data_IF_863859408326
#
_entry.id   IF_863859408326
#
_cell.length_a   1.000
_cell.length_b   1.000
_cell.length_c   1.000
_cell.angle_alpha   90.00
_cell.angle_beta   90.00
_cell.angle_gamma   90.00
#
_symmetry.space_group_name_H-M   'P 1'
#
loop_
_entity.id
_entity.type
_entity.pdbx_description
1 polymer ?
#
# COMPACT_ATOMS: atom_id res chain seq x y z
N UNK A 1 13.93 0.47 -12.35
CA UNK A 1 14.20 -0.18 -13.01
C UNK A 1 12.68 -0.32 -13.97
N UNK A 2 12.60 0.14 -15.30
CA UNK A 2 11.32 0.03 -15.65
C UNK A 2 10.75 -1.07 -15.87
N UNK A 3 11.59 -2.11 -16.16
CA UNK A 3 10.62 -3.78 -15.88
C UNK A 3 10.11 -3.72 -14.77
N UNK A 4 10.69 -3.98 -13.65
CA UNK A 4 9.77 -3.79 -12.82
C UNK A 4 8.65 -3.12 -12.09
N UNK A 5 8.96 -1.93 -12.76
CA UNK A 5 7.58 -0.46 -12.60
C UNK A 5 6.78 -0.92 -13.25
N UNK A 6 6.99 -1.58 -14.43
CA UNK A 6 5.84 -2.31 -15.51
C UNK A 6 5.55 -3.29 -14.77
N UNK A 7 6.26 -4.46 -14.53
CA UNK A 7 5.23 -6.03 -14.24
C UNK A 7 5.19 -6.06 -12.57
N UNK A 8 5.30 -4.60 -11.64
CA UNK A 8 4.42 -4.49 -10.51
C UNK A 8 2.87 -3.31 -10.90
N UNK A 9 2.88 -2.85 -12.33
CA UNK A 9 1.45 -2.47 -12.04
C UNK A 9 0.84 -3.19 -12.89
N UNK A 10 1.41 -4.00 -13.80
CA UNK A 10 0.67 -5.06 -14.16
C UNK A 10 -0.29 -6.08 -13.83
N UNK A 11 0.63 -6.65 -12.21
CA UNK A 11 0.43 -7.68 -11.71
C UNK A 11 -0.47 -7.26 -10.39
N UNK A 12 -0.17 -5.95 -9.69
CA UNK A 12 -0.54 -5.90 -8.55
C UNK A 12 -1.28 -4.58 -8.23
N UNK A 13 -0.09 -3.11 -8.65
CA UNK A 13 -1.43 -1.72 -8.58
C UNK A 13 -1.98 -1.97 -9.53
N UNK A 14 -2.01 -1.68 -11.03
CA UNK A 14 -2.91 -1.62 -11.91
C UNK A 14 -4.71 -2.01 -11.12
N UNK A 15 -4.41 -3.48 -10.98
CA UNK A 15 -5.85 -4.33 -10.44
C UNK A 15 -5.85 -3.69 -9.14
N UNK A 16 -5.45 -2.96 -7.97
CA UNK A 16 -5.71 -2.51 -7.35
C UNK A 16 -6.71 -0.85 -7.13
N UNK A 17 -5.71 -0.35 -8.06
CA UNK A 17 -6.35 1.03 -8.64
C UNK A 17 -7.74 0.56 -9.19
N UNK A 18 -7.54 -0.54 -10.05
CA UNK A 18 -9.11 -0.59 -10.80
C UNK A 18 -10.27 -1.32 -9.64
N UNK A 19 -9.76 -2.01 -8.64
CA UNK A 19 -10.58 -2.46 -7.68
C UNK A 19 -11.16 -1.05 -7.00
N UNK A 20 -10.59 -0.39 -6.45
CA UNK A 20 -10.36 0.21 -5.52
C UNK A 20 -12.03 1.64 -6.40
N UNK A 21 -11.58 1.67 -7.89
CA UNK A 21 -12.82 2.64 -8.70
C UNK A 21 -13.77 2.15 -8.66
N UNK A 22 -13.54 0.86 -9.32
CA UNK A 22 -15.10 0.01 -9.45
C UNK A 22 -16.11 -0.19 -8.17
N UNK A 23 -14.84 -0.22 -6.61
CA UNK A 23 -15.71 -0.10 -5.51
C UNK A 23 -16.15 1.18 -5.59
N UNK A 24 -15.44 2.17 -5.10
CA UNK A 24 -15.78 4.00 -5.31
C UNK A 24 -17.04 4.16 -5.74
N UNK A 25 -16.96 3.63 -7.49
CA UNK A 25 -18.00 4.00 -8.06
C UNK A 25 -19.41 3.36 -7.59
N UNK A 26 -19.38 2.55 -6.95
CA UNK A 26 -21.38 2.25 -6.57
C UNK A 26 -21.69 2.46 -4.96
N UNK A 27 -20.31 3.48 -4.48
CA UNK A 27 -21.17 4.58 -3.66
C UNK A 27 -21.75 3.76 -2.47
N UNK A 28 -21.29 2.75 -1.87
CA UNK A 28 -22.47 1.60 -1.23
C UNK A 28 -20.98 1.52 0.24
N UNK A 29 -19.85 1.53 0.41
CA UNK A 29 -19.12 1.40 1.47
C UNK A 29 -17.99 2.60 1.12
N UNK A 30 -16.84 2.66 2.42
CA UNK A 30 -16.01 3.52 2.05
C UNK A 30 -14.94 2.51 1.61
N UNK A 31 -13.93 3.48 1.00
CA UNK A 31 -12.86 2.65 0.12
C UNK A 31 -11.41 3.36 0.50
N UNK A 32 -10.28 2.58 0.94
CA UNK A 32 -9.21 3.24 1.64
C UNK A 32 -7.89 2.54 0.44
N UNK A 33 -7.39 3.38 0.07
CA UNK A 33 -6.14 2.63 -0.39
C UNK A 33 -4.77 3.16 0.02
N UNK A 34 -4.34 2.00 0.10
CA UNK A 34 -2.57 2.41 1.05
C UNK A 34 -1.51 1.59 -0.10
N UNK A 35 -0.15 2.36 0.16
CA UNK A 35 1.05 1.88 -0.82
C UNK A 35 1.73 1.41 0.44
N UNK A 36 2.81 0.91 0.68
CA UNK A 36 4.28 0.31 1.81
C UNK A 36 5.24 0.55 0.47
N UNK A 37 5.74 1.57 1.41
CA UNK A 37 6.93 2.01 0.37
C UNK A 37 8.55 1.50 1.60
N UNK A 38 8.17 1.51 2.46
CA UNK A 38 9.32 0.77 3.30
C UNK A 38 10.14 -0.01 2.78
N UNK A 39 11.38 0.50 2.56
CA UNK A 39 12.43 -0.91 1.34
C UNK A 39 12.80 -1.83 2.90
N UNK A 40 12.87 -3.02 3.06
CA UNK A 40 13.57 -3.76 3.76
C UNK A 40 15.21 -3.77 3.35
N UNK A 41 15.76 -3.68 4.63
CA UNK A 41 17.30 -4.16 4.25
C UNK A 41 17.93 -5.59 4.45
N UNK A 42 16.85 -6.22 3.90
CA UNK A 42 17.45 -8.27 3.80
C UNK A 42 18.03 -8.14 2.36
N UNK A 43 19.24 -8.93 2.08
CA UNK A 43 20.01 -8.72 0.97
C UNK A 43 20.71 -7.24 0.33
N UNK A 44 21.15 -6.63 1.60
CA UNK A 44 21.23 -5.32 1.52
C UNK A 44 20.80 -3.74 0.60
N UNK A 45 18.98 -4.50 0.74
CA UNK A 45 18.20 -3.35 0.58
C UNK A 45 17.96 -3.82 -0.72
N UNK A 46 18.32 -4.86 -1.71
CA UNK A 46 18.38 -5.29 -3.35
C UNK A 46 16.69 -5.48 -3.57
N UNK A 47 16.06 -6.01 -2.87
CA UNK A 47 14.50 -6.39 -2.92
C UNK A 47 13.36 -5.10 -2.96
N UNK A 48 14.10 -3.54 -2.19
CA UNK A 48 13.31 -2.57 -2.09
C UNK A 48 11.56 -3.16 -0.67
N UNK A 49 11.16 -3.04 -2.00
CA UNK A 49 9.55 -3.11 -1.03
C UNK A 49 8.81 -4.77 -1.50
N UNK A 50 9.47 -5.69 -1.59
CA UNK A 50 8.93 -7.20 -2.07
C UNK A 50 7.27 -7.14 -1.71
N UNK A 51 6.68 -7.94 -2.66
CA UNK A 51 5.22 -9.00 -2.55
C UNK A 51 5.13 -9.26 -1.51
N UNK A 52 3.87 -8.97 -0.45
CA UNK A 52 3.66 -9.51 0.76
C UNK A 52 4.90 -8.90 2.07
N UNK A 53 5.67 -8.18 2.19
CA UNK A 53 6.17 -7.46 3.20
C UNK A 53 5.28 -6.84 3.88
N UNK A 54 3.88 -6.37 3.43
CA UNK A 54 3.12 -5.83 4.34
C UNK A 54 2.64 -6.61 5.66
N UNK A 55 2.38 -7.79 4.97
CA UNK A 55 2.26 -9.27 5.64
C UNK A 55 2.58 -9.22 7.45
N UNK A 56 3.94 -8.90 7.45
CA UNK A 56 4.53 -8.72 8.62
C UNK A 56 4.16 -7.32 9.48
N UNK A 57 3.82 -6.50 9.16
CA UNK A 57 3.36 -5.21 9.69
C UNK A 57 1.98 -5.84 10.09
N UNK A 58 1.15 -5.71 8.70
CA UNK A 58 -0.28 -5.75 9.24
C UNK A 58 -0.94 -6.63 10.58
N UNK A 59 -0.14 -8.20 10.40
CA UNK A 59 -0.24 -9.01 11.71
C UNK A 59 0.34 -8.31 12.80
N UNK A 60 1.36 -7.77 13.22
CA UNK A 60 2.12 -7.23 13.85
C UNK A 60 2.87 -8.44 14.49
N UNK A 61 3.65 -8.92 13.61
CA UNK A 61 4.35 -10.28 13.06
C UNK A 61 5.80 -9.92 13.07
N UNK A 62 6.51 -8.94 13.06
CA UNK A 62 8.29 -8.40 12.44
C UNK A 62 8.79 -9.78 13.49
N UNK A 63 9.00 -9.65 14.29
CA UNK A 63 9.84 -10.85 15.26
C UNK A 63 9.87 -12.08 14.46
N UNK A 64 8.77 -12.50 13.87
CA UNK A 64 8.63 -13.77 12.88
C UNK A 64 9.15 -13.71 11.25
N UNK A 65 9.29 -12.35 11.02
CA UNK A 65 9.31 -11.96 9.61
C UNK A 65 10.69 -12.08 9.46
N UNK A 66 11.84 -12.52 10.07
CA UNK A 66 13.46 -11.54 9.60
C UNK A 66 13.49 -12.26 8.43
N UNK A 67 13.12 -12.84 7.76
CA UNK A 67 13.86 -13.00 6.59
C UNK A 67 12.81 -12.20 5.52
N UNK A 68 12.21 -11.04 5.71
CA UNK A 68 11.04 -10.25 5.26
C UNK A 68 11.93 -9.19 5.66
N UNK A 69 11.80 -8.33 6.72
CA UNK A 69 11.81 -7.41 7.15
C UNK A 69 13.18 -7.12 7.68
N UNK A 70 14.06 -8.02 7.87
CA UNK A 70 15.17 -7.97 8.80
C UNK A 70 15.19 -8.04 10.06
N UNK A 71 15.87 -7.91 11.05
CA UNK A 71 16.05 -7.90 12.55
C UNK A 71 14.68 -7.49 12.82
N UNK A 72 14.25 -7.28 13.98
CA UNK A 72 13.01 -6.45 14.40
C UNK A 72 13.83 -5.12 15.16
N UNK A 73 13.29 -4.04 14.81
CA UNK A 73 13.93 -2.83 15.18
C UNK A 73 13.00 -1.56 15.54
N UNK A 74 12.70 -1.14 17.04
CA UNK A 74 11.63 0.13 17.15
C UNK A 74 11.50 0.65 16.01
N UNK A 75 11.92 0.84 14.84
CA UNK A 75 11.41 1.11 13.67
C UNK A 75 10.47 0.42 12.36
N UNK A 76 11.00 -1.07 13.03
CA UNK A 76 10.02 -1.56 12.40
C UNK A 76 8.72 -2.06 13.16
N UNK A 77 9.34 -2.33 14.16
CA UNK A 77 7.71 -2.31 15.35
C UNK A 77 6.75 -1.41 15.29
N UNK A 78 6.86 -0.09 14.98
CA UNK A 78 6.34 1.33 14.87
C UNK A 78 5.66 1.33 13.78
N UNK A 79 6.01 0.58 12.80
CA UNK A 79 4.96 0.15 11.72
C UNK A 79 4.10 -0.82 11.64
N UNK A 80 4.48 -1.65 12.19
CA UNK A 80 3.67 -2.83 12.88
C UNK A 80 2.38 -2.11 14.07
N UNK A 81 2.74 -1.16 14.41
CA UNK A 81 1.91 -0.91 15.39
C UNK A 81 0.83 -0.33 14.82
N UNK A 82 1.24 0.72 13.95
CA UNK A 82 0.89 1.81 12.67
C UNK A 82 -0.03 1.11 11.96
N UNK A 83 0.14 -0.21 11.35
CA UNK A 83 -0.47 -0.60 10.44
C UNK A 83 -1.62 -1.32 11.07
N UNK A 84 -1.02 -2.64 11.80
CA UNK A 84 -1.81 -3.22 12.83
C UNK A 84 -3.08 -2.54 13.21
N UNK A 85 -2.78 -1.31 13.73
CA UNK A 85 -4.17 -0.54 14.48
C UNK A 85 -4.53 -0.54 13.53
N UNK A 86 -4.34 -0.02 12.33
CA UNK A 86 -5.43 0.74 10.99
C UNK A 86 -6.36 -0.56 10.85
N UNK A 87 -5.77 -1.62 10.41
CA UNK A 87 -6.44 -3.30 10.14
C UNK A 87 -7.55 -3.25 10.78
N UNK A 88 -6.82 -2.86 12.63
CA UNK A 88 -8.23 -3.48 13.53
C UNK A 88 -9.29 -2.85 13.33
N UNK A 89 -8.85 -0.81 13.16
CA UNK A 89 -9.54 0.24 13.40
C UNK A 89 -10.85 0.06 12.29
N UNK A 90 -9.93 -0.59 10.92
CA UNK A 90 -10.90 -0.98 9.58
C UNK A 90 -12.30 -2.09 9.87
N UNK A 91 -11.38 -3.13 10.44
CA UNK A 91 -12.71 -4.50 10.98
C UNK A 91 -13.66 -4.09 11.86
N UNK A 92 -13.47 -3.16 12.67
CA UNK A 92 -14.42 -2.92 13.80
C UNK A 92 -15.36 -1.74 13.21
N UNK A 93 -14.90 -0.69 12.58
CA UNK A 93 -15.89 -0.04 12.49
C UNK A 93 -16.20 0.55 10.47
N UNK A 94 -14.85 0.17 9.49
CA UNK A 94 -15.11 0.61 7.99
C UNK A 94 -13.96 1.53 8.00
N UNK A 95 -13.19 2.24 9.12
CA UNK A 95 -12.53 3.10 8.98
C UNK A 95 -11.29 2.83 9.88
N UNK A 96 -10.07 3.14 8.55
CA UNK A 96 -8.77 3.10 9.14
C UNK A 96 -7.70 4.23 10.07
N UNK A 97 -8.83 4.98 10.35
CA UNK A 97 -8.31 6.27 10.91
C UNK A 97 -7.93 6.02 12.54
N UNK A 98 -6.64 6.36 12.76
CA UNK A 98 -6.66 6.06 14.12
C UNK A 98 -5.57 7.33 14.72
N UNK A 99 -5.17 7.88 15.62
CA UNK A 99 -5.09 9.21 16.30
C UNK A 99 -3.24 9.32 16.26
N UNK A 100 -2.42 8.04 15.20
CA UNK A 100 -1.42 8.33 15.36
C UNK A 100 -0.70 8.09 13.77
N UNK A 101 -1.95 8.10 13.00
CA UNK A 101 -1.96 8.42 11.77
C UNK A 101 -2.45 9.62 11.14
N UNK A 102 -1.62 10.43 9.98
CA UNK A 102 -2.47 11.42 9.20
C UNK A 102 -3.61 11.05 8.94
N UNK A 103 -4.53 11.63 8.94
CA UNK A 103 -5.96 11.93 8.43
C UNK A 103 -6.10 10.81 6.82
N UNK A 104 -6.46 9.87 7.22
CA UNK A 104 -7.13 8.78 6.21
C UNK A 104 -8.07 9.31 5.22
N UNK A 105 -8.17 9.79 4.07
CA UNK A 105 -9.68 10.04 3.55
C UNK A 105 -10.26 9.16 2.77
N UNK A 106 -11.76 8.73 2.38
CA UNK A 106 -11.53 7.79 1.02
C UNK A 106 -11.14 8.34 0.02
N UNK A 107 -11.15 6.66 -0.54
CA UNK A 107 -10.29 7.03 -1.81
C UNK A 107 -11.50 7.41 -3.21
N UNK A 108 -11.09 8.25 -3.26
CA UNK A 108 -12.14 8.75 -5.18
C UNK A 108 -10.87 8.58 -6.27
N UNK A 109 -11.60 8.45 -7.32
CA UNK A 109 -11.26 8.84 -8.97
C UNK A 109 -10.48 10.07 -9.15
N UNK A 110 -10.83 11.05 -8.79
CA UNK A 110 -10.00 12.44 -8.85
C UNK A 110 -9.18 12.60 -7.90
N UNK A 111 -9.07 12.63 -6.77
CA UNK A 111 -7.99 12.79 -5.62
C UNK A 111 -7.15 11.30 -5.76
N UNK A 112 -7.40 10.48 -5.76
CA UNK A 112 -6.52 9.54 -5.47
C UNK A 112 -6.14 9.11 -4.54
N UNK A 113 -6.70 9.71 -3.06
CA UNK A 113 -5.43 9.64 -1.89
C UNK A 113 -4.98 8.41 -1.57
N UNK A 114 -3.89 7.99 -1.26
CA UNK A 114 -3.08 6.76 -1.19
C UNK A 114 -2.50 7.05 0.24
N UNK A 115 -2.67 6.45 1.37
CA UNK A 115 -1.68 6.35 2.94
C UNK A 115 -0.85 5.58 2.27
N UNK A 116 0.89 6.51 2.54
CA UNK A 116 1.59 5.79 2.29
C UNK A 116 2.34 5.65 3.02
N UNK A 117 2.95 4.12 3.63
CA UNK A 117 3.30 3.79 4.80
C UNK A 117 4.90 3.77 4.13
N UNK A 118 5.56 4.35 5.08
CA UNK A 118 7.33 4.50 5.50
C UNK A 118 7.65 4.75 6.65
N UNK A 119 8.57 5.30 7.13
CA UNK A 119 9.18 5.46 8.54
C UNK A 119 8.02 6.70 9.27
N UNK A 120 7.74 7.63 8.28
CA UNK A 120 6.76 8.64 8.16
C UNK A 120 5.53 8.59 7.73
N UNK A 121 4.41 8.09 7.59
CA UNK A 121 3.40 7.91 6.91
C UNK A 121 3.07 8.99 6.75
N UNK A 122 2.52 9.07 5.47
CA UNK A 122 1.81 10.23 5.04
C UNK A 122 1.07 9.91 3.89
N UNK A 123 -0.33 11.01 3.52
CA UNK A 123 -1.37 11.29 1.84
C UNK A 123 -0.69 11.55 1.12
N UNK A 124 -0.68 10.69 0.45
CA UNK A 124 -0.25 11.86 -1.31
C UNK A 124 -1.33 11.36 -2.03
N UNK A 125 -1.75 11.91 -2.79
CA UNK A 125 -2.82 12.05 -3.73
C UNK A 125 -2.50 11.88 -5.35
N UNK A 126 -2.50 10.63 -5.73
CA UNK A 126 -2.16 10.24 -7.06
C UNK A 126 -0.79 9.63 -6.96
N UNK A 127 -0.27 9.22 -5.90
CA UNK A 127 1.23 8.83 -6.44
C UNK A 127 1.61 8.37 -7.73
N UNK A 128 3.00 9.08 -8.32
CA UNK A 128 3.54 8.69 -9.67
C UNK A 128 2.09 8.76 -10.70
N UNK A 129 1.29 9.71 -10.65
CA UNK A 129 -0.32 9.89 -11.84
C UNK A 129 0.67 9.54 -12.78
N UNK A 130 2.01 10.18 -13.44
CA UNK A 130 2.24 10.68 -14.72
C UNK A 130 2.69 8.99 -14.96
N UNK A 131 3.44 8.24 -14.33
CA UNK A 131 3.70 7.13 -14.65
C UNK A 131 2.44 5.84 -14.75
N UNK A 132 1.27 6.35 -13.69
CA UNK A 132 -0.18 5.39 -13.67
C UNK A 132 -0.74 5.78 -15.09
N UNK A 133 -0.68 6.64 -15.43
CA UNK A 133 -1.36 7.37 -16.64
C UNK A 133 -1.21 6.40 -18.08
N UNK A 134 0.58 7.08 -17.97
CA UNK A 134 1.35 6.20 -19.26
C UNK A 134 0.93 4.59 -19.04
N UNK A 135 0.70 4.17 -18.13
CA UNK A 135 0.70 2.40 -18.17
C UNK A 135 -0.13 1.82 -18.36
N UNK A 136 -1.46 2.87 -17.74
CA UNK A 136 -3.26 2.63 -18.18
C UNK A 136 -2.90 2.50 -19.59
N UNK A 137 -2.58 3.45 -20.57
CA UNK A 137 -2.43 3.83 -21.68
C UNK A 137 -2.26 2.70 -22.31
N UNK A 138 -0.75 2.23 -22.30
CA UNK A 138 -0.12 1.25 -22.84
C UNK A 138 -0.68 -0.40 -22.35
N UNK A 139 -1.31 -0.26 -21.12
CA UNK A 139 -1.29 -1.30 -20.97
C UNK A 139 -3.02 -1.81 -20.70
N UNK A 140 -3.57 -2.14 -21.60
CA UNK A 140 -5.38 -1.97 -22.05
C UNK A 140 -5.87 -3.29 -20.87
N UNK A 141 -6.88 -2.69 -20.43
CA UNK A 141 -7.69 -3.81 -19.75
C UNK A 141 -8.24 -4.91 -20.10
N UNK A 142 -7.65 -6.28 -19.44
CA UNK A 142 -7.78 -7.40 -20.20
C UNK A 142 -7.20 -8.61 -20.16
N UNK A 143 -6.07 -8.55 -19.91
CA UNK A 143 -4.98 -9.17 -19.82
C UNK A 143 -4.50 -9.72 -18.84
N UNK A 144 -5.32 -9.77 -17.64
CA UNK A 144 -4.73 -10.66 -16.88
C UNK A 144 -4.62 -12.16 -17.35
N UNK A 145 -3.54 -12.92 -16.34
CA UNK A 145 -3.53 -14.30 -16.60
C UNK A 145 -4.33 -14.94 -16.12
#
# INVERSE_FOLDING_TARGET
DIFFQTATFQNYRGTALRQAERKSAQNKAPVYMYRLDWETPVEGGRLKTPHALDIAFVFDNVARSTSFTGPETAETQRMADLMADAWIAFARSGNPNTPALPQWPTYDPQSRATMIFDIDPQVVNDPDGAERALLQRLLPEGRGL
#
